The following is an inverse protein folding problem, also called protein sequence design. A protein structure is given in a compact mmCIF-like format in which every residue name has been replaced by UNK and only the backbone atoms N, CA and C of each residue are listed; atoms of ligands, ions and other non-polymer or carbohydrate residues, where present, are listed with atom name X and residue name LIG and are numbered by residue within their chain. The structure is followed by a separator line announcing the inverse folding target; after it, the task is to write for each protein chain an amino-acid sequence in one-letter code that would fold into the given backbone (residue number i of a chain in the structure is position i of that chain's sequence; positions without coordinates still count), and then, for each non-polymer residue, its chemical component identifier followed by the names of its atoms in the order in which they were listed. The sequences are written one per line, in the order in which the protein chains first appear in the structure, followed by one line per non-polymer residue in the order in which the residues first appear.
data_IF_710499182126
#
_entry.id   IF_710499182126
#
_cell.length_a   1.000
_cell.length_b   1.000
_cell.length_c   1.000
_cell.angle_alpha   90.00
_cell.angle_beta   90.00
_cell.angle_gamma   90.00
#
_symmetry.space_group_name_H-M   'P 1'
#
loop_
_entity.id
_entity.type
_entity.pdbx_description
1 polymer ?
#
# COMPACT_ATOMS: atom_id res chain seq x y z
N UNK A 1 15.91 15.77 9.32
CA UNK A 1 14.88 16.43 8.57
C UNK A 1 13.75 15.74 8.26
N UNK A 2 12.72 16.62 7.64
CA UNK A 2 11.11 15.79 7.40
C UNK A 2 11.10 14.23 6.50
N UNK A 3 13.02 14.42 6.23
CA UNK A 3 12.48 12.51 5.11
C UNK A 3 12.80 11.72 5.87
N UNK A 4 13.93 11.78 7.07
CA UNK A 4 14.18 10.83 8.12
C UNK A 4 13.39 10.05 9.23
N UNK A 5 12.95 9.20 9.07
CA UNK A 5 11.99 8.78 10.95
C UNK A 5 10.54 9.48 10.25
N UNK A 6 9.68 8.86 10.06
CA UNK A 6 8.54 9.24 10.22
C UNK A 6 7.91 10.19 9.01
N UNK A 7 8.29 10.31 7.83
CA UNK A 7 7.94 10.93 6.58
C UNK A 7 6.27 10.01 6.47
N UNK A 8 5.64 11.22 5.80
CA UNK A 8 4.61 10.49 5.70
C UNK A 8 3.97 11.44 4.36
N UNK A 9 3.47 10.72 3.32
CA UNK A 9 3.19 10.65 2.16
C UNK A 9 1.82 11.13 2.38
N UNK A 10 1.23 12.27 2.39
CA UNK A 10 -0.50 11.94 2.17
C UNK A 10 -1.50 12.50 1.12
N UNK A 11 -2.56 12.27 0.79
CA UNK A 11 -3.20 12.45 -0.24
C UNK A 11 -3.73 13.72 -0.49
N UNK A 12 -3.69 13.92 0.95
CA UNK A 12 -5.00 15.15 1.20
C UNK A 12 -6.07 14.32 0.93
N UNK A 13 -6.62 13.74 0.16
CA UNK A 13 -7.93 12.70 -0.20
C UNK A 13 -7.46 10.95 -0.44
N UNK A 14 -8.61 10.11 -0.21
CA UNK A 14 -8.54 8.87 -0.57
C UNK A 14 -7.83 9.02 -2.53
N UNK A 15 -6.73 7.96 -2.43
CA UNK A 15 -6.33 7.20 -3.55
C UNK A 15 -7.41 6.02 -4.18
N UNK A 16 -7.91 5.34 -4.74
CA UNK A 16 -8.87 5.19 -5.24
C UNK A 16 -8.03 4.81 -6.76
N UNK A 17 -8.14 2.73 -6.44
CA UNK A 17 -7.60 2.25 -7.49
C UNK A 17 -8.79 0.89 -7.68
N UNK A 18 -9.03 0.85 -9.07
CA UNK A 18 -9.81 -0.40 -9.24
C UNK A 18 -9.47 -1.66 -10.12
N UNK A 19 -8.89 -2.34 -9.76
CA UNK A 19 -8.73 -3.35 -10.47
C UNK A 19 -7.16 -3.44 -11.19
N UNK A 20 -6.48 -1.97 -11.15
CA UNK A 20 -5.33 -1.57 -11.13
C UNK A 20 -4.64 -1.80 -9.98
N UNK A 21 -3.21 -2.07 -9.90
CA UNK A 21 -2.32 -1.95 -8.70
C UNK A 21 -1.66 -0.76 -8.05
N UNK A 22 -2.04 -0.49 -6.83
CA UNK A 22 -1.00 0.82 -6.75
C UNK A 22 0.18 0.66 -6.88
N UNK A 23 0.91 1.52 -7.63
CA UNK A 23 2.57 1.58 -7.88
C UNK A 23 3.19 2.48 -7.76
N UNK A 24 3.41 3.10 -6.51
CA UNK A 24 4.05 4.52 -6.52
C UNK A 24 5.65 4.46 -6.28
N UNK A 25 6.00 5.20 -6.77
CA UNK A 25 7.69 5.27 -6.35
C UNK A 25 7.76 6.87 -5.81
N UNK A 26 8.33 7.00 -4.64
CA UNK A 26 8.53 8.14 -3.56
C UNK A 26 10.01 8.60 -3.97
N UNK A 27 10.58 9.70 -4.43
CA UNK A 27 11.74 10.22 -4.49
C UNK A 27 12.26 10.93 -3.13
N UNK A 28 12.95 10.06 -1.99
CA UNK A 28 13.46 10.75 -1.08
C UNK A 28 14.47 11.96 -1.16
N UNK A 29 14.46 12.10 -2.49
CA UNK A 29 15.88 13.00 -2.49
C UNK A 29 17.06 12.88 -2.27
N UNK A 30 17.18 12.36 -1.65
CA UNK A 30 18.46 12.06 -1.06
C UNK A 30 18.68 10.55 0.02
N UNK A 31 19.75 9.86 -0.43
CA UNK A 31 20.09 8.57 0.50
C UNK A 31 19.60 8.97 1.65
N UNK A 32 18.40 8.07 2.09
CA UNK A 32 17.75 8.04 3.27
C UNK A 32 17.79 6.66 3.94
N UNK A 33 18.54 6.20 5.16
CA UNK A 33 18.19 5.13 5.99
C UNK A 33 16.72 4.77 6.08
N UNK A 34 15.80 4.05 5.91
CA UNK A 34 14.61 3.52 6.21
C UNK A 34 14.68 2.26 6.82
N UNK A 35 13.62 1.44 7.65
CA UNK A 35 13.78 0.30 8.07
C UNK A 35 12.12 0.25 8.05
N UNK A 36 11.26 0.69 7.62
CA UNK A 36 9.75 0.04 7.26
C UNK A 36 8.75 1.01 6.53
N UNK A 37 8.08 0.89 6.17
CA UNK A 37 6.70 0.96 5.21
C UNK A 37 5.42 0.69 5.44
N UNK A 38 4.39 1.99 5.56
CA UNK A 38 3.34 1.36 6.45
C UNK A 38 2.61 2.27 5.40
N UNK A 39 1.25 1.57 4.56
CA UNK A 39 0.11 1.96 4.21
C UNK A 39 -1.25 2.12 5.17
N UNK A 40 -2.30 3.14 4.95
CA UNK A 40 -2.96 2.76 5.55
C UNK A 40 -4.54 3.23 4.46
N UNK A 41 -5.40 2.21 4.68
CA UNK A 41 -6.34 1.73 3.89
C UNK A 41 -7.62 2.16 4.34
N UNK A 42 -8.98 2.26 3.43
CA UNK A 42 -10.10 2.75 4.48
C UNK A 42 -10.92 1.43 3.34
N UNK A 43 -11.98 0.36 4.23
CA UNK A 43 -12.61 -0.58 3.85
C UNK A 43 -14.03 -0.21 4.05
N UNK A 44 -15.02 0.06 3.41
CA UNK A 44 -16.02 0.07 2.98
C UNK A 44 -16.83 -1.11 2.11
N UNK A 45 -17.31 -2.35 2.22
CA UNK A 45 -17.85 -3.40 1.50
C UNK A 45 -18.93 -3.11 0.98
N UNK A 46 -20.11 -2.50 1.64
CA UNK A 46 -20.77 -2.12 1.02
C UNK A 46 -20.69 -1.08 -0.32
N UNK A 47 -19.73 -0.54 -0.33
CA UNK A 47 -19.10 0.23 -1.38
C UNK A 47 -18.27 -0.19 -2.40
N UNK A 48 -18.21 -1.26 -2.04
CA UNK A 48 -16.92 -2.16 -3.09
C UNK A 48 -15.72 -1.61 -2.61
N UNK A 49 -15.47 -1.37 -1.42
CA UNK A 49 -14.40 -1.02 -1.15
C UNK A 49 -13.64 -2.06 -0.22
N UNK A 50 -12.16 -2.53 -0.66
CA UNK A 50 -11.93 -3.71 -0.02
C UNK A 50 -10.61 -3.35 0.07
N UNK A 51 -10.28 -4.10 1.39
CA UNK A 51 -8.32 -4.06 1.94
C UNK A 51 -7.76 -4.62 0.62
N UNK A 52 -6.43 -4.06 0.52
CA UNK A 52 -5.54 -4.62 -0.15
C UNK A 52 -4.83 -6.04 0.13
N UNK A 53 -4.52 -6.37 -1.16
CA UNK A 53 -4.80 -8.44 -1.24
C UNK A 53 -2.38 -8.34 -0.67
N UNK A 54 -2.10 -7.21 -1.06
CA UNK A 54 -0.52 -7.78 -0.87
C UNK A 54 -0.34 -6.11 -0.81
N UNK A 55 1.43 -6.24 0.05
CA UNK A 55 1.96 -4.67 -0.11
C UNK A 55 3.40 -5.90 -0.23
N UNK A 56 4.19 -4.37 -1.44
CA UNK A 56 5.35 -5.26 -1.70
C UNK A 56 6.38 -4.12 -1.53
N UNK A 57 7.72 -3.65 -1.03
CA UNK A 57 8.35 -2.59 -1.11
C UNK A 57 9.97 -2.29 -1.57
N UNK A 58 10.37 -2.16 -2.90
CA UNK A 58 11.52 -2.11 -3.45
C UNK A 58 12.52 -0.72 -3.42
N UNK A 59 13.13 -0.52 -3.76
CA UNK A 59 14.28 0.29 -3.16
C UNK A 59 15.47 0.57 -4.74
N UNK A 60 15.57 1.69 -4.78
CA UNK A 60 16.63 2.25 -5.84
C UNK A 60 17.61 3.31 -5.73
N UNK A 61 18.82 3.34 -5.69
CA UNK A 61 19.23 4.08 -5.58
C UNK A 61 19.62 5.31 -7.37
N UNK A 62 19.24 4.98 -7.87
CA UNK A 62 19.27 5.75 -9.18
C UNK A 62 17.53 5.78 -9.94
N UNK A 63 16.64 4.77 -9.51
CA UNK A 63 15.23 5.22 -9.95
C UNK A 63 14.99 4.28 -10.94
N UNK A 64 15.99 3.47 -11.52
CA UNK A 64 15.84 2.11 -12.67
C UNK A 64 15.49 0.96 -12.28
N UNK A 65 16.37 0.56 -11.77
CA UNK A 65 16.49 -0.61 -11.15
C UNK A 65 16.63 -1.18 -9.67
N UNK A 66 15.02 -1.37 -9.27
CA UNK A 66 14.77 -1.78 -8.13
C UNK A 66 15.20 -3.29 -7.53
N UNK A 67 15.17 -3.31 -6.51
CA UNK A 67 15.51 -4.37 -5.01
C UNK A 67 14.42 -4.54 -4.41
N UNK A 68 13.81 -5.76 -4.60
CA UNK A 68 12.80 -5.74 -3.83
C UNK A 68 13.21 -6.34 -2.26
N UNK A 69 12.86 -5.59 -1.52
CA UNK A 69 13.82 -5.59 0.27
C UNK A 69 12.27 -6.67 1.15
N UNK A 70 10.74 -6.22 0.67
CA UNK A 70 10.21 -7.04 1.70
C UNK A 70 8.50 -7.12 0.69
N UNK A 71 8.07 -8.06 1.28
CA UNK A 71 6.43 -8.20 0.83
C UNK A 71 5.84 -9.19 1.19
N UNK A 72 4.55 -8.71 1.67
CA UNK A 72 3.44 -9.73 2.28
C UNK A 72 2.56 -9.85 1.75
N UNK A 73 1.09 -11.16 2.06
CA UNK A 73 0.25 -11.07 1.16
C UNK A 73 -0.41 -11.40 2.48
N UNK A 74 -2.21 -10.51 2.24
CA UNK A 74 -3.22 -10.59 2.85
C UNK A 74 -4.07 -11.42 2.51
N UNK A 75 -4.75 -12.66 3.14
CA UNK A 75 -6.16 -12.98 2.92
C UNK A 75 -7.45 -12.11 2.48
N UNK A 76 -8.14 -12.60 1.60
CA UNK A 76 -9.58 -12.07 1.15
C UNK A 76 -10.01 -11.45 2.51
N UNK A 77 -10.77 -10.48 2.09
CA UNK A 77 -11.72 -10.09 2.94
C UNK A 77 -12.65 -11.30 3.34
N UNK A 78 -13.67 -11.53 4.63
CA UNK A 78 -14.28 -11.87 4.76
C UNK A 78 -16.16 -11.05 5.35
N UNK A 79 -16.82 -11.65 5.34
CA UNK A 79 -18.05 -10.86 4.95
C UNK A 79 -18.54 -9.97 6.58
N UNK A 80 -17.44 -10.58 7.35
CA UNK A 80 -17.69 -10.41 9.14
C UNK A 80 -16.28 -9.63 9.32
N UNK A 81 -15.40 -9.10 8.00
CA UNK A 81 -14.71 -8.42 8.83
C UNK A 81 -15.52 -6.50 8.85
N UNK A 82 -14.56 -5.98 9.47
CA UNK A 82 -15.30 -4.88 10.18
C UNK A 82 -14.82 -3.76 8.72
N UNK A 83 -15.74 -3.04 8.62
CA UNK A 83 -15.39 -1.55 7.21
C UNK A 83 -14.32 -0.65 8.70
N UNK A 84 -13.79 0.19 8.13
CA UNK A 84 -12.91 1.33 9.09
C UNK A 84 -11.37 1.49 8.12
N UNK A 85 -11.03 2.06 8.59
CA UNK A 85 -9.02 2.40 8.74
C UNK A 85 -8.49 1.10 9.06
N UNK A 86 -7.57 0.60 8.01
CA UNK A 86 -6.23 -0.92 8.21
C UNK A 86 -5.17 -0.05 7.84
N UNK A 87 -4.30 -0.54 8.90
CA UNK A 87 -3.28 -0.08 9.21
C UNK A 87 -1.97 -1.31 8.45
N UNK A 88 -1.48 -1.33 7.39
CA UNK A 88 -0.47 -2.33 6.64
C UNK A 88 1.19 -1.80 7.10
N UNK A 89 1.60 -2.53 7.61
CA UNK A 89 3.01 -2.35 7.37
C UNK A 89 4.07 -3.31 7.90
N UNK A 90 5.49 -2.68 6.22
CA UNK A 90 6.38 -3.98 6.27
C UNK A 90 7.50 -3.31 6.94
N UNK A 91 8.35 -4.14 7.79
CA UNK A 91 9.35 -3.88 8.64
C UNK A 91 10.43 -4.77 7.79
N UNK A 92 11.40 -3.92 7.88
CA UNK A 92 12.80 -5.06 7.30
C UNK A 92 14.47 -4.81 7.82
N UNK A 93 15.31 -4.86 7.56
CA UNK A 93 16.58 -4.64 7.86
C UNK A 93 16.92 -3.31 7.70
N UNK A 94 17.31 -2.17 7.90
CA UNK A 94 17.89 -0.80 7.60
C UNK A 94 18.24 -1.00 6.43
N UNK A 95 18.16 0.30 5.29
CA UNK A 95 18.72 0.18 4.30
C UNK A 95 18.58 1.80 3.78
N UNK A 96 19.55 2.08 3.28
CA UNK A 96 19.82 3.42 2.58
C UNK A 96 19.80 3.70 1.24
N UNK A 97 18.32 4.12 0.87
CA UNK A 97 17.92 4.63 -0.57
C UNK A 97 17.54 5.89 -0.83
N UNK A 98 17.53 5.92 -1.82
CA UNK A 98 16.65 7.32 -2.29
C UNK A 98 15.46 7.07 -2.91
N UNK A 99 15.14 6.08 -3.57
CA UNK A 99 13.61 5.89 -4.03
C UNK A 99 13.25 4.78 -3.76
N UNK A 100 11.88 4.30 -3.31
CA UNK A 100 10.93 3.49 -2.38
C UNK A 100 9.87 3.31 -3.11
N UNK A 101 9.58 2.39 -4.28
CA UNK A 101 8.55 1.88 -4.86
C UNK A 101 7.82 0.88 -3.42
N UNK A 102 6.38 1.53 -3.57
CA UNK A 102 4.96 0.63 -3.10
C UNK A 102 4.09 0.54 -3.65
N UNK A 103 4.41 -0.86 -3.63
CA UNK A 103 3.08 -1.32 -4.28
C UNK A 103 2.02 -2.47 -3.88
N UNK A 104 0.84 -2.10 -3.87
CA UNK A 104 0.01 -2.69 -3.28
C UNK A 104 -1.04 -3.48 -4.58
N UNK A 105 -2.07 -4.63 -4.10
CA UNK A 105 -2.98 -4.66 -5.15
C UNK A 105 -4.27 -4.81 -4.43
N UNK A 106 -5.17 -4.38 -4.99
CA UNK A 106 -6.55 -4.67 -4.42
C UNK A 106 -7.26 -5.81 -4.82
N UNK A 107 -8.05 -6.37 -4.49
CA UNK A 107 -8.97 -7.57 -4.21
C UNK A 107 -10.01 -7.18 -6.22
N UNK A 108 -8.93 -8.45 -6.79
CA UNK A 108 -9.39 -8.37 -7.86
C UNK A 108 -10.71 -8.51 -8.62
N UNK A 109 -11.27 -9.66 -7.53
CA UNK A 109 -12.68 -10.07 -7.90
C UNK A 109 -13.59 -9.89 -6.61
N UNK A 110 -14.66 -9.27 -6.53
CA UNK A 110 -15.49 -9.13 -5.69
C UNK A 110 -15.93 -10.74 -5.04
N UNK A 111 -15.91 -10.94 -3.60
CA UNK A 111 -16.49 -12.50 -3.55
C UNK A 111 -17.67 -13.10 -3.90
N UNK A 112 -18.30 -14.36 -3.76
CA UNK A 112 -19.58 -14.45 -3.67
C UNK A 112 -20.68 -14.34 -3.17
N UNK A 113 -19.76 -13.95 -2.14
CA UNK A 113 -21.24 -13.30 -0.52
C UNK A 113 -21.57 -11.97 -1.08
N UNK A 114 -20.68 -11.14 -1.85
CA UNK A 114 -20.85 -9.67 -2.29
C UNK A 114 -21.96 -9.60 -3.45
N UNK A 115 -22.88 -8.50 -3.08
CA UNK A 115 -24.12 -8.31 -4.05
C UNK A 115 -23.29 -7.79 -5.43
N UNK A 116 -21.98 -7.62 -5.23
CA UNK A 116 -21.14 -6.65 -6.99
C UNK A 116 -20.02 -8.15 -7.45
N UNK A 117 -20.20 -9.28 -6.91
CA UNK A 117 -19.34 -10.21 -7.04
C UNK A 117 -19.30 -10.54 -8.72
N UNK A 118 -17.96 -11.06 -8.94
CA UNK A 118 -17.78 -10.80 -10.34
C UNK A 118 -16.74 -9.33 -11.12
N UNK A 119 -16.99 -8.48 -10.20
CA UNK A 119 -16.54 -7.26 -10.70
C UNK A 119 -15.38 -6.77 -9.86
N UNK A 120 -14.31 -5.67 -10.27
CA UNK A 120 -13.23 -5.11 -9.46
C UNK A 120 -13.95 -4.73 -8.40
N UNK A 121 -13.31 -5.11 -7.09
CA UNK A 121 -13.10 -4.26 -6.04
C UNK A 121 -12.35 -2.82 -6.09
N UNK A 122 -12.54 -1.37 -5.24
CA UNK A 122 -11.80 -0.53 -5.20
C UNK A 122 -11.12 -0.85 -4.00
N UNK A 123 -9.89 -0.49 -4.63
CA UNK A 123 -8.60 -0.47 -2.78
C UNK A 123 -8.55 1.70 -2.54
N UNK A 124 -8.83 2.18 -1.68
CA UNK A 124 -8.39 3.11 -1.04
C UNK A 124 -7.51 3.32 -0.68
N UNK A 125 -5.93 4.43 -0.65
CA UNK A 125 -5.10 4.48 0.05
C UNK A 125 -5.06 5.67 0.35
N UNK A 126 -4.89 6.22 1.66
CA UNK A 126 -4.90 7.74 2.53
C UNK A 126 -3.84 7.94 2.39
N UNK A 127 -2.72 7.29 2.86
CA UNK A 127 -1.76 7.45 3.18
C UNK A 127 -0.24 6.57 3.09
N UNK A 128 1.04 7.20 2.53
CA UNK A 128 2.30 6.12 2.70
C UNK A 128 2.86 7.03 3.81
N UNK A 129 3.55 5.86 4.44
CA UNK A 129 4.65 6.23 5.56
C UNK A 129 5.93 5.54 5.29
N UNK A 130 6.84 6.44 5.47
CA UNK A 130 7.97 5.61 5.46
C UNK A 130 9.05 6.19 6.83
N UNK A 131 9.50 4.94 7.04
CA UNK A 131 10.38 5.61 8.36
C UNK A 131 11.31 4.89 8.43
#
# INVERSE_FOLDING_TARGET
DGLKGNSSYKSGRWIAFNGNDMDMTIDLQQPTEISSVAISTNVAKGDWVFDARNLSVETSDDGKTFKKIASEEYPAMKETDKDGVVDHQLTFAPVTTQYVRVIASPEKTLPEWHGGKGKNAFLFVDEIKID
#
